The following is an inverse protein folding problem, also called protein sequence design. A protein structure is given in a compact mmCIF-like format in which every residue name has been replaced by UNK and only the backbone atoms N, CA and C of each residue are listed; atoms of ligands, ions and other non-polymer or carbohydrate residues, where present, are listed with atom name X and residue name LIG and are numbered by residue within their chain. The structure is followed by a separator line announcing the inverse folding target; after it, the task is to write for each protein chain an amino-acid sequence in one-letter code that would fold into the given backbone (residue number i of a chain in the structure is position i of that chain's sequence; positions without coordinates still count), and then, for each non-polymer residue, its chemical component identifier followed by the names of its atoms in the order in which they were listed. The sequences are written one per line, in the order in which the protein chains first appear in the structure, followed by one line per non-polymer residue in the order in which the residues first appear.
data_IF_136046739612
#
_entry.id   IF_136046739612
#
_cell.length_a   1.000
_cell.length_b   1.000
_cell.length_c   1.000
_cell.angle_alpha   90.00
_cell.angle_beta   90.00
_cell.angle_gamma   90.00
#
_symmetry.space_group_name_H-M   'P 1'
#
loop_
_entity.id
_entity.type
_entity.pdbx_description
1 polymer ?
#
# COMPACT_ATOMS: atom_id res chain seq x y z
N UNK A 1 -21.96 20.01 -53.98
CA UNK A 1 -21.54 19.28 -55.00
C UNK A 1 -22.53 18.02 -55.15
N UNK A 2 -22.24 17.46 -54.00
CA UNK A 2 -23.53 16.04 -53.87
C UNK A 2 -25.13 16.19 -54.20
N UNK A 3 -25.58 17.35 -53.19
CA UNK A 3 -26.99 18.13 -53.34
C UNK A 3 -27.13 18.71 -55.10
N UNK A 4 -26.22 18.70 -55.45
CA UNK A 4 -26.22 19.41 -56.91
C UNK A 4 -26.38 18.44 -57.56
N UNK A 5 -25.63 17.40 -57.59
CA UNK A 5 -25.79 16.25 -58.17
C UNK A 5 -27.20 15.27 -58.26
N UNK A 6 -27.40 15.58 -56.96
CA UNK A 6 -28.86 15.07 -57.02
C UNK A 6 -30.32 15.96 -57.82
N UNK A 7 -30.02 16.94 -57.68
CA UNK A 7 -30.60 18.10 -58.09
C UNK A 7 -30.73 17.71 -59.88
N UNK A 8 -29.44 17.48 -60.54
CA UNK A 8 -29.15 17.40 -61.87
C UNK A 8 -30.07 16.57 -62.17
N UNK A 9 -29.82 15.17 -61.43
CA UNK A 9 -30.19 13.52 -61.71
C UNK A 9 -31.82 13.78 -61.59
N UNK A 10 -32.34 14.63 -60.88
CA UNK A 10 -33.66 14.89 -60.88
C UNK A 10 -34.21 15.58 -62.15
N UNK A 11 -33.40 16.54 -62.52
CA UNK A 11 -34.21 17.01 -63.57
C UNK A 11 -33.78 16.45 -64.98
N UNK A 12 -32.54 15.63 -64.91
CA UNK A 12 -32.94 14.82 -65.89
C UNK A 12 -33.48 13.97 -66.66
N UNK A 13 -33.85 13.26 -65.31
CA UNK A 13 -34.76 11.77 -65.46
C UNK A 13 -36.51 12.30 -65.67
N UNK A 14 -36.59 13.69 -65.21
CA UNK A 14 -38.11 14.12 -65.80
C UNK A 14 -37.86 14.35 -67.05
N UNK A 15 -36.64 14.92 -67.91
CA UNK A 15 -36.58 15.31 -69.24
C UNK A 15 -36.25 13.88 -69.83
N UNK A 16 -36.63 12.92 -69.43
CA UNK A 16 -35.98 11.58 -70.06
C UNK A 16 -34.92 11.30 -71.03
N UNK A 17 -33.78 12.07 -70.13
CA UNK A 17 -32.54 11.98 -70.35
C UNK A 17 -31.35 10.88 -69.75
N UNK A 18 -32.12 9.65 -69.66
CA UNK A 18 -32.07 8.43 -69.11
C UNK A 18 -30.16 8.47 -69.24
N UNK A 19 -29.55 8.67 -70.21
CA UNK A 19 -28.47 8.67 -70.24
C UNK A 19 -27.33 9.25 -69.40
N UNK A 20 -27.76 10.46 -69.23
CA UNK A 20 -27.21 11.80 -68.77
C UNK A 20 -27.71 11.16 -67.08
N UNK A 21 -28.24 11.37 -66.82
CA UNK A 21 -29.24 10.57 -65.34
C UNK A 21 -28.24 9.50 -64.90
N UNK A 22 -28.15 8.32 -65.48
CA UNK A 22 -27.67 7.16 -65.49
C UNK A 22 -25.78 7.43 -65.08
N UNK A 23 -25.49 8.41 -65.95
CA UNK A 23 -23.98 8.90 -65.61
C UNK A 23 -24.57 9.91 -64.32
N UNK A 24 -25.26 10.69 -64.03
CA UNK A 24 -25.03 11.52 -62.61
C UNK A 24 -25.21 10.48 -61.46
N UNK A 25 -26.48 9.58 -61.46
CA UNK A 25 -26.24 8.27 -60.53
C UNK A 25 -25.19 7.86 -60.01
N UNK A 26 -23.88 7.43 -61.28
CA UNK A 26 -23.13 6.84 -60.98
C UNK A 26 -21.68 7.60 -60.17
N UNK A 27 -21.76 8.79 -60.96
CA UNK A 27 -21.35 9.58 -60.02
C UNK A 27 -21.19 10.08 -58.71
N UNK A 28 -22.73 10.30 -58.42
CA UNK A 28 -23.12 10.85 -56.99
C UNK A 28 -22.97 9.19 -56.26
N UNK A 29 -22.80 8.16 -56.62
CA UNK A 29 -22.77 6.73 -55.84
C UNK A 29 -21.38 6.96 -55.38
N UNK A 30 -20.02 7.10 -56.49
CA UNK A 30 -18.76 6.99 -56.55
C UNK A 30 -18.36 8.78 -54.97
N UNK A 31 -18.96 9.30 -55.32
CA UNK A 31 -18.40 10.52 -54.36
C UNK A 31 -19.59 10.14 -53.08
N UNK A 32 -20.33 9.60 -52.80
CA UNK A 32 -20.91 9.20 -51.45
C UNK A 32 -20.10 8.30 -51.15
N UNK A 33 -19.60 6.89 -51.71
CA UNK A 33 -18.58 5.72 -51.47
C UNK A 33 -17.38 6.64 -50.42
N UNK A 34 -17.02 7.66 -51.44
CA UNK A 34 -15.59 8.13 -51.20
C UNK A 34 -15.87 9.10 -49.22
N UNK A 35 -17.03 9.88 -49.78
CA UNK A 35 -17.03 10.60 -48.40
C UNK A 35 -17.69 9.73 -47.35
N UNK A 36 -17.94 8.26 -47.22
CA UNK A 36 -18.42 7.42 -46.29
C UNK A 36 -16.76 6.69 -45.68
N UNK A 37 -15.72 6.41 -46.51
CA UNK A 37 -14.73 5.72 -46.43
C UNK A 37 -14.21 7.13 -45.71
N UNK A 38 -14.05 8.37 -45.90
CA UNK A 38 -13.40 9.91 -45.22
C UNK A 38 -13.78 9.77 -43.91
N UNK A 39 -15.27 9.95 -44.01
CA UNK A 39 -16.01 9.88 -42.33
C UNK A 39 -15.44 8.75 -41.65
N UNK A 40 -15.12 7.17 -42.27
CA UNK A 40 -15.09 6.68 -41.51
C UNK A 40 -13.72 6.73 -41.12
N UNK A 41 -12.64 7.18 -41.39
CA UNK A 41 -11.25 6.91 -40.93
C UNK A 41 -11.27 8.26 -40.09
N UNK A 42 -11.50 9.13 -40.56
CA UNK A 42 -11.57 10.56 -38.99
C UNK A 42 -12.57 10.10 -37.82
N UNK A 43 -13.40 9.32 -37.93
CA UNK A 43 -13.88 8.42 -36.79
C UNK A 43 -12.63 7.30 -35.93
N UNK A 44 -12.34 6.49 -36.77
CA UNK A 44 -10.86 5.50 -36.51
C UNK A 44 -10.05 6.45 -36.27
N UNK A 45 -9.84 7.53 -37.00
CA UNK A 45 -8.15 7.65 -36.10
C UNK A 45 -8.60 8.72 -34.97
N UNK A 46 -9.95 9.49 -34.81
CA UNK A 46 -10.05 10.61 -33.33
C UNK A 46 -10.16 9.02 -32.24
N UNK A 47 -10.83 8.32 -32.64
CA UNK A 47 -11.22 6.77 -31.61
C UNK A 47 -9.40 5.89 -31.05
N UNK A 48 -8.54 5.61 -32.51
CA UNK A 48 -7.57 5.85 -31.78
C UNK A 48 -6.58 6.59 -30.80
N UNK A 49 -6.86 8.21 -31.10
CA UNK A 49 -6.15 9.43 -29.94
C UNK A 49 -7.19 8.96 -28.92
N UNK A 50 -8.18 9.17 -28.67
CA UNK A 50 -9.02 8.78 -27.24
C UNK A 50 -8.88 7.55 -26.36
N UNK A 51 -7.99 6.41 -27.21
CA UNK A 51 -7.75 4.86 -26.85
C UNK A 51 -6.63 5.79 -25.98
N UNK A 52 -5.50 6.13 -27.10
CA UNK A 52 -3.94 6.60 -26.82
C UNK A 52 -4.64 7.31 -25.30
N UNK A 53 -4.87 8.67 -25.31
CA UNK A 53 -5.03 9.44 -24.43
C UNK A 53 -5.49 8.73 -23.05
N UNK A 54 -6.43 7.54 -23.22
CA UNK A 54 -6.74 7.34 -21.83
C UNK A 54 -5.81 6.06 -21.23
N UNK A 55 -5.13 5.48 -21.73
CA UNK A 55 -4.11 4.64 -21.97
C UNK A 55 -3.15 5.44 -20.92
N UNK A 56 -2.67 6.70 -21.91
CA UNK A 56 -1.54 7.36 -20.89
C UNK A 56 -1.87 7.37 -19.68
N UNK A 57 -2.90 8.44 -19.51
CA UNK A 57 -3.77 8.70 -18.15
C UNK A 57 -3.89 8.06 -17.17
N UNK A 58 -4.32 6.29 -17.80
CA UNK A 58 -4.01 5.10 -16.89
C UNK A 58 -2.47 4.98 -16.25
N UNK A 59 -1.36 4.82 -16.71
CA UNK A 59 0.05 4.37 -17.13
C UNK A 59 0.17 5.94 -15.45
N UNK A 60 0.34 7.15 -16.16
CA UNK A 60 0.40 8.38 -15.16
C UNK A 60 -0.48 7.81 -13.90
N UNK A 61 -1.54 7.80 -13.76
CA UNK A 61 -2.15 7.29 -12.42
C UNK A 61 -1.34 5.67 -11.94
N UNK A 62 -0.78 5.05 -12.71
CA UNK A 62 -0.19 3.87 -12.02
C UNK A 62 1.02 4.68 -11.41
N UNK A 63 1.87 4.96 -12.12
CA UNK A 63 2.94 5.65 -11.43
C UNK A 63 3.00 6.42 -10.22
N UNK A 64 1.31 7.28 -10.08
CA UNK A 64 1.43 8.48 -9.08
C UNK A 64 1.21 7.35 -7.94
N UNK A 65 0.64 5.83 -7.83
CA UNK A 65 -0.10 4.87 -6.70
C UNK A 65 1.01 4.66 -7.00
N UNK A 66 2.04 4.22 -7.58
CA UNK A 66 3.13 3.13 -6.64
C UNK A 66 4.16 4.23 -6.10
N UNK A 67 4.56 5.55 -6.74
CA UNK A 67 5.42 6.74 -5.75
C UNK A 67 4.81 6.90 -4.32
N UNK A 68 3.23 7.31 -4.69
CA UNK A 68 2.77 7.49 -2.81
C UNK A 68 3.32 6.29 -2.14
N UNK A 69 3.48 5.17 -2.80
CA UNK A 69 2.58 4.14 -1.70
C UNK A 69 4.54 3.61 -1.61
N UNK A 70 5.86 4.23 -2.37
CA UNK A 70 6.93 4.27 -2.15
C UNK A 70 7.53 4.89 -0.91
N UNK A 71 7.04 6.33 -1.36
CA UNK A 71 6.95 7.07 0.01
C UNK A 71 6.25 6.84 1.06
N UNK A 72 5.36 6.16 1.44
CA UNK A 72 4.88 5.38 2.61
C UNK A 72 5.76 4.31 2.95
N UNK A 73 5.74 3.77 2.69
CA UNK A 73 6.85 3.22 2.88
C UNK A 73 7.80 3.03 3.27
N UNK A 74 8.78 3.99 2.58
CA UNK A 74 10.03 4.62 2.95
C UNK A 74 9.99 5.37 4.52
N UNK A 75 8.72 6.00 4.67
CA UNK A 75 8.31 6.64 5.75
C UNK A 75 8.58 5.97 7.13
N UNK A 76 7.50 4.57 6.21
CA UNK A 76 7.29 3.24 7.74
C UNK A 76 8.77 2.70 8.10
N UNK A 77 9.29 2.37 7.15
CA UNK A 77 10.26 2.22 7.63
C UNK A 77 11.62 2.90 8.35
N UNK A 78 11.79 4.29 8.09
CA UNK A 78 12.28 5.10 8.79
C UNK A 78 11.62 5.19 10.13
N UNK A 79 9.97 5.05 10.62
CA UNK A 79 9.79 5.42 11.87
C UNK A 79 10.18 4.01 12.48
N UNK A 80 9.77 2.84 11.74
CA UNK A 80 10.25 1.69 12.42
C UNK A 80 11.86 1.87 13.12
N UNK A 81 12.58 1.96 12.33
CA UNK A 81 14.40 2.16 12.49
C UNK A 81 14.39 2.97 13.76
N UNK A 82 13.50 4.55 13.83
CA UNK A 82 13.52 5.08 14.65
C UNK A 82 13.36 4.49 16.57
N UNK A 83 12.02 3.92 16.26
CA UNK A 83 11.47 3.30 17.50
C UNK A 83 12.64 2.05 17.78
N UNK A 84 12.86 1.55 17.28
CA UNK A 84 13.90 -0.14 17.56
C UNK A 84 14.90 0.43 17.84
N UNK A 85 15.60 1.58 17.71
CA UNK A 85 16.70 2.31 17.90
C UNK A 85 16.66 2.98 19.67
N UNK A 86 15.45 3.08 19.79
CA UNK A 86 15.15 4.10 20.55
C UNK A 86 14.84 2.83 21.78
N UNK A 87 14.28 1.82 21.29
CA UNK A 87 13.87 0.61 22.05
C UNK A 87 15.63 0.39 22.65
N UNK A 88 16.61 -0.03 22.08
CA UNK A 88 17.95 -0.43 22.29
C UNK A 88 18.40 0.82 22.82
N UNK A 89 18.27 1.81 22.75
CA UNK A 89 19.21 2.69 23.68
C UNK A 89 18.36 2.79 25.29
N UNK A 90 16.92 2.81 25.70
CA UNK A 90 16.44 2.79 26.72
C UNK A 90 17.01 1.52 27.13
N UNK A 91 16.98 0.25 26.52
CA UNK A 91 17.35 -1.20 26.99
C UNK A 91 19.17 -0.67 27.60
N UNK A 92 19.81 -0.33 27.07
CA UNK A 92 20.99 -0.09 27.71
C UNK A 92 21.50 1.09 28.53
N UNK A 93 20.29 2.04 28.73
CA UNK A 93 20.41 3.40 29.80
C UNK A 93 20.05 1.91 30.82
N UNK A 94 18.89 1.32 30.98
CA UNK A 94 18.20 0.57 32.00
C UNK A 94 19.08 -0.29 32.26
N UNK A 95 20.18 -1.26 31.59
CA UNK A 95 20.87 -1.89 31.74
C UNK A 95 22.15 -2.00 32.31
N UNK A 96 22.50 -0.58 32.26
CA UNK A 96 23.80 0.45 33.04
C UNK A 96 23.03 1.12 34.52
N UNK A 97 22.04 1.41 34.69
CA UNK A 97 21.59 1.64 35.45
C UNK A 97 21.03 1.08 36.73
N UNK A 98 20.90 -0.35 36.28
CA UNK A 98 20.53 -1.52 37.03
C UNK A 98 22.22 -2.18 37.36
N UNK A 99 23.18 -2.04 36.49
CA UNK A 99 24.70 -2.44 36.99
C UNK A 99 24.71 -1.88 38.50
N UNK A 100 24.73 -0.58 38.13
CA UNK A 100 25.17 0.62 39.13
C UNK A 100 24.06 0.21 40.87
N UNK A 101 23.08 0.00 40.25
CA UNK A 101 21.98 -0.04 41.52
C UNK A 101 22.25 -1.57 42.25
N UNK A 102 22.54 -2.60 41.27
CA UNK A 102 23.36 -3.89 41.90
C UNK A 102 24.67 -3.56 42.69
N UNK A 103 25.66 -3.00 42.13
CA UNK A 103 27.01 -2.39 42.91
C UNK A 103 26.88 -1.79 43.75
N UNK A 104 26.31 -0.99 44.08
CA UNK A 104 25.36 -0.33 45.48
C UNK A 104 24.81 -1.20 46.49
N UNK A 105 23.98 -2.54 46.06
CA UNK A 105 23.86 -2.91 47.22
C UNK A 105 25.20 -4.05 47.97
N UNK A 106 25.73 -3.72 48.84
CA UNK A 106 26.42 -3.73 49.55
C UNK A 106 26.10 -5.47 49.78
N UNK A 107 27.93 -6.67 49.55
CA UNK A 107 27.14 -7.40 49.92
C UNK A 107 26.32 -7.55 51.51
N UNK A 108 24.88 -7.98 51.83
CA UNK A 108 24.43 -8.30 53.21
C UNK A 108 25.79 -8.47 53.95
N UNK A 109 25.71 -7.82 55.50
CA UNK A 109 26.96 -8.05 56.61
C UNK A 109 26.81 -9.60 56.82
N UNK A 110 28.02 -10.09 56.68
CA UNK A 110 28.33 -11.63 56.33
C UNK A 110 27.76 -12.05 57.45
N UNK A 111 26.97 -13.22 57.50
CA UNK A 111 26.47 -14.03 58.48
C UNK A 111 27.17 -15.15 58.50
N UNK A 112 27.79 -15.13 59.94
CA UNK A 112 29.01 -16.25 59.65
C UNK A 112 28.33 -17.31 60.62
N UNK A 113 28.62 -18.29 60.18
CA UNK A 113 28.05 -19.61 60.88
C UNK A 113 27.65 -19.88 62.14
N UNK A 114 27.18 -20.59 62.71
CA UNK A 114 27.57 -20.70 63.99
C UNK A 114 28.96 -21.66 64.54
N UNK A 115 29.05 -22.26 63.52
CA UNK A 115 30.45 -23.24 63.48
C UNK A 115 31.51 -22.36 64.20
N UNK A 116 31.67 -21.66 62.94
CA UNK A 116 32.79 -19.88 62.84
C UNK A 116 32.48 -19.04 64.62
N UNK A 117 31.23 -19.07 65.37
CA UNK A 117 31.01 -18.53 66.35
C UNK A 117 31.54 -18.90 67.24
N UNK A 118 31.35 -20.25 67.46
CA UNK A 118 31.76 -21.05 68.36
C UNK A 118 33.04 -21.08 68.58
N UNK A 119 33.45 -21.43 67.49
CA UNK A 119 35.36 -20.99 67.36
C UNK A 119 35.82 -20.00 67.88
N UNK A 120 35.17 -18.61 67.83
CA UNK A 120 36.04 -17.58 68.27
C UNK A 120 35.58 -17.57 69.53
N UNK A 121 34.50 -17.97 69.94
CA UNK A 121 33.99 -17.92 71.43
C UNK A 121 34.93 -19.11 72.60
N UNK A 122 35.74 -20.38 71.73
CA UNK A 122 36.35 -21.07 72.93
C UNK A 122 37.94 -20.36 72.33
N UNK A 123 38.20 -19.92 71.57
CA UNK A 123 39.35 -18.74 71.57
C UNK A 123 39.71 -18.03 73.08
N UNK A 124 38.25 -16.80 72.84
CA UNK A 124 38.52 -16.08 74.18
C UNK A 124 37.93 -16.68 75.42
N UNK A 125 37.52 -18.04 75.42
CA UNK A 125 37.73 -19.10 76.57
C UNK A 125 39.34 -19.24 77.22
N UNK A 126 39.75 -20.24 76.03
CA UNK A 126 41.35 -20.23 76.04
C UNK A 126 42.03 -19.33 76.50
N UNK A 127 42.09 -18.32 75.82
CA UNK A 127 42.98 -16.44 76.37
C UNK A 127 43.01 -16.29 77.41
N UNK A 128 41.29 -16.95 78.54
CA UNK A 128 40.78 -16.58 79.62
C UNK A 128 41.42 -17.47 80.59
N UNK A 129 42.15 -18.75 80.31
CA UNK A 129 42.51 -19.80 80.88
C UNK A 129 43.81 -19.90 80.87
N UNK A 130 44.64 -18.76 80.47
CA UNK A 130 45.98 -18.70 80.05
C UNK A 130 46.50 -19.69 79.39
N UNK A 131 45.80 -20.41 78.45
CA UNK A 131 46.46 -21.40 77.57
C UNK A 131 46.65 -20.86 75.98
N UNK A 132 47.27 -20.22 75.66
CA UNK A 132 47.91 -19.74 74.59
C UNK A 132 47.99 -20.92 73.10
N UNK A 133 49.07 -21.28 73.53
CA UNK A 133 49.24 -22.57 72.61
C UNK A 133 47.86 -22.92 71.99
N UNK A 134 46.96 -23.60 72.79
CA UNK A 134 45.52 -24.42 72.09
C UNK A 134 44.93 -22.74 71.39
N UNK A 135 44.69 -22.08 72.14
CA UNK A 135 43.91 -21.18 71.69
C UNK A 135 44.55 -19.97 70.62
N UNK A 136 46.02 -20.46 69.84
CA UNK A 136 46.13 -20.59 68.97
C UNK A 136 46.18 -21.12 67.46
N UNK A 137 46.06 -22.62 67.65
CA UNK A 137 45.62 -23.32 67.24
C UNK A 137 44.28 -23.70 66.61
N UNK A 138 43.51 -22.99 67.54
CA UNK A 138 41.81 -22.76 67.87
C UNK A 138 41.80 -21.79 66.30
N UNK A 139 42.29 -20.89 66.82
CA UNK A 139 42.40 -19.57 66.16
C UNK A 139 43.09 -19.56 64.74
N UNK A 140 43.68 -20.41 63.94
CA UNK A 140 44.28 -20.77 62.86
C UNK A 140 42.78 -21.26 62.25
N UNK A 141 42.49 -21.97 63.33
CA UNK A 141 41.37 -22.88 62.19
C UNK A 141 40.10 -22.18 61.81
N UNK A 142 39.89 -21.28 63.17
CA UNK A 142 38.75 -19.77 63.03
C UNK A 142 39.40 -19.00 61.52
N UNK A 143 40.25 -18.60 61.37
CA UNK A 143 40.42 -17.98 60.28
C UNK A 143 41.17 -18.32 59.19
N UNK A 144 40.82 -19.76 59.14
CA UNK A 144 41.19 -20.51 58.01
C UNK A 144 39.09 -20.84 57.37
N UNK A 145 38.20 -20.89 58.62
CA UNK A 145 37.03 -20.97 57.98
C UNK A 145 36.09 -20.24 57.72
N UNK A 146 36.86 -18.51 58.52
CA UNK A 146 36.44 -17.13 58.01
C UNK A 146 36.36 -16.92 56.59
N UNK A 147 38.01 -16.85 56.38
CA UNK A 147 38.58 -17.18 55.00
C UNK A 147 37.37 -17.50 53.63
N UNK A 148 36.95 -18.99 54.20
CA UNK A 148 36.62 -20.17 53.12
C UNK A 148 34.74 -19.31 52.86
N UNK A 149 33.90 -19.11 54.30
CA UNK A 149 33.03 -18.74 54.33
C UNK A 149 32.81 -17.07 53.61
N UNK A 150 33.81 -16.52 53.90
CA UNK A 150 33.99 -14.80 52.82
C UNK A 150 33.95 -15.64 51.68
N UNK A 151 34.95 -16.06 50.87
CA UNK A 151 34.79 -16.28 49.40
C UNK A 151 33.76 -17.30 49.41
N UNK A 152 33.12 -17.97 49.86
CA UNK A 152 31.80 -18.72 49.82
C UNK A 152 30.37 -17.75 49.42
N UNK A 153 30.15 -16.59 50.29
CA UNK A 153 29.09 -15.34 50.53
C UNK A 153 29.84 -14.43 49.43
N UNK A 154 31.16 -14.65 48.83
CA UNK A 154 31.47 -13.43 47.37
C UNK A 154 30.88 -14.07 46.31
N UNK A 155 31.30 -15.19 46.41
CA UNK A 155 30.95 -16.12 45.06
C UNK A 155 29.40 -16.28 45.33
N UNK A 156 28.45 -16.65 45.79
CA UNK A 156 27.08 -16.34 45.98
C UNK A 156 26.46 -15.05 45.59
N UNK A 157 27.06 -14.12 45.93
CA UNK A 157 26.84 -12.90 45.88
C UNK A 157 26.78 -12.06 44.53
N UNK A 158 28.55 -12.57 43.72
CA UNK A 158 28.80 -12.84 42.42
C UNK A 158 27.70 -13.39 41.51
N UNK A 159 27.46 -14.79 41.53
CA UNK A 159 26.34 -15.63 41.08
C UNK A 159 25.03 -15.19 41.11
N UNK A 160 24.17 -14.09 42.20
CA UNK A 160 23.24 -13.83 41.98
C UNK A 160 23.11 -12.90 41.10
N UNK A 161 24.36 -11.69 41.29
CA UNK A 161 24.32 -10.50 40.52
C UNK A 161 24.13 -10.95 38.76
N UNK A 162 25.34 -12.28 38.64
CA UNK A 162 25.49 -12.52 37.21
C UNK A 162 23.75 -13.15 36.71
N UNK A 163 23.54 -13.59 37.71
CA UNK A 163 22.14 -14.26 37.31
C UNK A 163 20.81 -13.08 37.43
N UNK A 164 21.03 -11.93 37.84
CA UNK A 164 19.95 -11.07 37.47
C UNK A 164 20.18 -10.40 36.56
N UNK A 165 21.27 -10.08 36.26
CA UNK A 165 21.89 -9.34 34.79
C UNK A 165 21.50 -10.36 33.62
N UNK A 166 21.50 -11.90 33.74
CA UNK A 166 20.82 -12.53 32.50
C UNK A 166 19.48 -12.22 32.49
N UNK A 167 18.72 -12.61 33.61
CA UNK A 167 17.62 -12.29 33.40
C UNK A 167 16.51 -10.93 32.91
N UNK A 168 17.18 -9.58 33.38
CA UNK A 168 16.91 -8.31 32.52
C UNK A 168 17.56 -8.41 31.12
N UNK A 169 18.76 -9.12 30.73
CA UNK A 169 19.05 -9.13 29.33
C UNK A 169 18.20 -10.50 28.59
N UNK A 170 17.45 -11.04 29.17
CA UNK A 170 16.66 -11.82 28.61
C UNK A 170 14.86 -11.38 28.50
N UNK A 171 15.02 -10.80 29.99
CA UNK A 171 13.48 -9.82 29.29
C UNK A 171 13.33 -8.68 28.30
N UNK A 172 14.88 -7.99 28.05
CA UNK A 172 15.19 -6.81 26.54
C UNK A 172 14.80 -7.78 25.65
N UNK A 173 15.16 -8.62 25.29
CA UNK A 173 15.28 -9.38 24.34
C UNK A 173 14.44 -9.73 23.77
N UNK A 174 13.02 -10.39 24.39
CA UNK A 174 11.73 -10.94 24.47
C UNK A 174 11.37 -9.61 24.01
N UNK A 175 11.22 -8.51 25.04
CA UNK A 175 11.28 -6.94 24.20
C UNK A 175 11.05 -6.61 22.90
N UNK A 176 12.49 -6.76 22.81
CA UNK A 176 12.90 -6.69 21.03
C UNK A 176 12.75 -7.56 20.09
N UNK A 177 12.18 -8.54 20.75
CA UNK A 177 12.02 -9.74 19.56
C UNK A 177 9.77 -9.36 19.43
N UNK A 178 9.47 -9.41 20.34
CA UNK A 178 8.32 -8.73 20.16
C UNK A 178 8.13 -7.80 19.52
N UNK A 179 8.28 -6.60 19.83
CA UNK A 179 8.96 -5.55 18.70
C UNK A 179 8.58 -5.62 17.24
N UNK A 180 9.77 -6.54 17.19
CA UNK A 180 10.34 -6.73 15.55
C UNK A 180 9.27 -7.24 14.78
N UNK A 181 8.58 -8.56 15.71
CA UNK A 181 7.54 -8.76 15.26
C UNK A 181 6.44 -8.20 15.11
N UNK A 182 6.11 -7.18 15.55
CA UNK A 182 5.49 -6.67 15.67
C UNK A 182 5.17 -4.93 14.27
N UNK A 183 6.40 -4.70 13.95
CA UNK A 183 7.26 -3.98 12.96
C UNK A 183 7.05 -4.94 11.56
N UNK A 184 7.36 -6.31 11.61
CA UNK A 184 7.51 -6.95 10.55
C UNK A 184 5.20 -7.27 10.03
N UNK A 185 4.79 -7.76 10.85
CA UNK A 185 3.03 -7.35 10.27
C UNK A 185 2.70 -6.17 10.09
N UNK A 186 3.25 -4.67 10.62
CA UNK A 186 3.20 -3.91 9.80
C UNK A 186 3.19 -4.13 8.27
N UNK A 187 4.47 -4.15 8.00
CA UNK A 187 4.86 -4.65 6.48
C UNK A 187 4.57 -5.30 5.88
N UNK A 188 3.67 -6.52 6.39
CA UNK A 188 3.03 -7.23 5.81
C UNK A 188 1.62 -6.63 5.50
N UNK A 189 1.13 -5.77 6.37
CA UNK A 189 -0.43 -5.53 6.33
C UNK A 189 0.10 -4.03 5.52
N UNK A 190 0.98 -3.19 5.40
CA UNK A 190 1.29 -1.96 3.95
C UNK A 190 1.53 -3.25 2.75
N UNK A 191 2.12 -4.28 2.40
CA UNK A 191 2.06 -4.75 1.58
C UNK A 191 0.36 -5.61 1.06
N UNK A 192 -0.24 -6.00 2.02
CA UNK A 192 -1.74 -6.54 1.36
C UNK A 192 -2.49 -5.37 1.12
N UNK A 193 -2.22 -4.08 1.74
CA UNK A 193 -3.13 -2.67 1.52
C UNK A 193 -2.41 -2.33 0.32
N UNK A 194 -1.40 -2.28 0.01
CA UNK A 194 -0.93 -2.09 -1.56
C UNK A 194 -1.43 -2.89 -2.65
N UNK A 195 -1.53 -4.10 -2.57
CA UNK A 195 -1.93 -5.43 -3.24
C UNK A 195 -3.64 -4.87 -3.56
N UNK A 196 -4.08 -4.80 -2.58
CA UNK A 196 -5.84 -4.32 -2.47
C UNK A 196 -5.93 -2.83 -3.46
N UNK A 197 -4.84 -2.18 -3.14
CA UNK A 197 -5.27 -0.81 -4.04
C UNK A 197 -4.97 -0.96 -5.18
N UNK A 198 -3.97 -1.69 -5.66
CA UNK A 198 -3.32 -1.37 -6.87
C UNK A 198 -4.55 -2.80 -7.38
N UNK A 199 -5.07 -3.54 -7.10
CA UNK A 199 -6.29 -4.74 -7.68
C UNK A 199 -7.17 -3.16 -7.74
N UNK A 200 -7.93 -2.81 -7.15
CA UNK A 200 -8.48 -1.52 -7.24
C UNK A 200 -8.45 -0.91 -8.66
N UNK A 201 -7.21 -0.20 -8.67
CA UNK A 201 -6.91 0.76 -9.90
C UNK A 201 -6.93 -0.30 -11.08
N UNK A 202 -6.28 -1.38 -11.00
CA UNK A 202 -6.44 -2.18 -12.10
C UNK A 202 -8.40 -2.48 -12.82
N UNK A 203 -8.64 -2.58 -11.94
CA UNK A 203 -9.97 -3.28 -12.55
C UNK A 203 -11.07 -1.40 -12.23
N UNK A 204 -10.38 -0.47 -12.18
CA UNK A 204 -11.33 0.98 -12.67
C UNK A 204 -10.39 1.00 -14.04
N UNK A 205 -9.30 0.73 -14.53
CA UNK A 205 -8.72 0.51 -15.69
C UNK A 205 -9.27 -0.17 -16.42
N UNK A 206 -9.82 -1.38 -15.84
CA UNK A 206 -10.55 -2.34 -17.08
C UNK A 206 -12.21 -1.68 -17.49
N UNK A 207 -12.55 -0.95 -16.57
CA UNK A 207 -13.93 -0.64 -16.61
C UNK A 207 -13.87 0.45 -17.41
N UNK A 208 -12.74 1.57 -17.00
CA UNK A 208 -12.68 2.54 -18.07
C UNK A 208 -12.54 2.02 -19.41
N UNK A 209 -11.58 1.15 -19.89
CA UNK A 209 -11.59 1.02 -21.17
C UNK A 209 -12.39 0.18 -21.78
N UNK A 210 -13.51 -0.59 -21.12
CA UNK A 210 -14.75 -1.31 -21.36
C UNK A 210 -16.00 -0.73 -21.61
N UNK A 211 -16.02 1.26 -21.18
CA UNK A 211 -17.02 1.87 -21.19
C UNK A 211 -16.66 2.96 -22.28
N UNK A 212 -14.91 3.24 -22.97
CA UNK A 212 -14.40 3.58 -24.21
C UNK A 212 -14.75 2.84 -25.19
N UNK A 213 -14.79 1.29 -25.53
CA UNK A 213 -14.76 0.14 -26.36
C UNK A 213 -16.81 0.17 -26.54
N UNK A 214 -17.34 0.34 -25.53
CA UNK A 214 -18.89 0.56 -25.62
C UNK A 214 -19.24 1.81 -26.54
N UNK A 215 -18.98 2.73 -25.96
CA UNK A 215 -19.24 4.23 -26.57
C UNK A 215 -18.50 4.17 -28.13
N UNK A 216 -17.24 3.84 -28.34
CA UNK A 216 -16.91 3.73 -29.86
C UNK A 216 -17.95 2.76 -30.56
N UNK A 217 -18.03 1.91 -29.91
CA UNK A 217 -19.02 0.61 -30.88
C UNK A 217 -20.48 1.71 -31.17
N UNK A 218 -20.90 1.58 -30.48
CA UNK A 218 -21.97 2.83 -30.54
C UNK A 218 -22.27 4.00 -31.13
N UNK A 219 -20.67 4.60 -31.29
CA UNK A 219 -20.93 5.36 -32.20
C UNK A 219 -20.41 5.56 -33.67
N UNK A 220 -19.41 4.22 -33.74
CA UNK A 220 -19.73 3.22 -35.28
C UNK A 220 -20.86 2.69 -35.71
N UNK A 221 -21.92 2.44 -34.92
CA UNK A 221 -23.28 1.89 -35.71
C UNK A 221 -23.65 2.61 -35.65
N UNK A 222 -23.81 4.40 -35.26
CA UNK A 222 -24.71 5.44 -35.39
C UNK A 222 -23.92 6.09 -36.42
N UNK A 223 -22.72 5.78 -37.11
CA UNK A 223 -22.19 6.29 -38.17
C UNK A 223 -22.70 5.69 -39.35
N UNK A 224 -22.40 3.85 -39.17
CA UNK A 224 -23.13 3.24 -39.98
C UNK A 224 -25.04 3.78 -40.88
N UNK A 225 -25.23 3.64 -39.14
CA UNK A 225 -26.99 3.86 -40.07
C UNK A 225 -27.30 5.07 -40.74
N UNK A 226 -26.60 6.66 -40.10
CA UNK A 226 -26.80 7.70 -40.08
C UNK A 226 -26.58 7.65 -42.12
N UNK A 227 -25.12 7.24 -42.55
CA UNK A 227 -24.79 6.95 -43.64
C UNK A 227 -25.75 6.36 -44.55
N UNK A 228 -26.83 5.11 -44.48
CA UNK A 228 -27.35 4.29 -45.15
C UNK A 228 -28.79 5.32 -44.92
N UNK A 229 -28.96 5.78 -43.60
CA UNK A 229 -30.23 6.47 -43.86
C UNK A 229 -30.32 7.63 -45.10
N UNK A 230 -28.98 8.54 -45.40
CA UNK A 230 -28.17 9.76 -46.02
C UNK A 230 -28.82 9.31 -47.48
N UNK A 231 -28.23 7.92 -47.56
CA UNK A 231 -28.30 7.52 -49.33
C UNK A 231 -29.72 6.73 -49.34
N UNK A 232 -30.65 6.21 -48.38
CA UNK A 232 -32.29 5.94 -48.44
C UNK A 232 -32.99 7.28 -49.43
N UNK A 233 -32.68 8.24 -48.46
CA UNK A 233 -33.49 9.65 -48.60
C UNK A 233 -32.92 10.25 -49.71
N UNK A 234 -31.99 9.84 -50.50
CA UNK A 234 -31.15 10.11 -51.93
C UNK A 234 -32.22 9.77 -53.13
N UNK A 235 -33.11 8.42 -52.75
CA UNK A 235 -33.69 8.24 -53.85
C UNK A 235 -34.99 7.64 -53.99
N UNK A 236 -35.74 8.06 -52.39
CA UNK A 236 -36.69 8.10 -52.48
C UNK A 236 -37.40 9.02 -53.15
N UNK A 237 -38.20 8.20 -54.68
CA UNK A 237 -39.51 9.12 -54.48
C UNK A 237 -40.35 9.64 -54.08
N UNK A 238 -40.58 11.35 -54.44
CA UNK A 238 -41.14 12.02 -53.57
C UNK A 238 -43.05 11.36 -53.33
N UNK A 239 -43.02 10.63 -52.42
CA UNK A 239 -44.38 10.39 -51.93
C UNK A 239 -44.10 10.80 -50.93
N UNK A 240 -45.21 11.85 -50.37
CA UNK A 240 -45.09 12.41 -49.02
C UNK A 240 -46.25 11.34 -48.12
N UNK A 241 -45.01 11.20 -47.23
CA UNK A 241 -45.70 10.60 -45.97
C UNK A 241 -44.68 11.92 -45.30
N UNK A 242 -45.78 11.65 -43.86
CA UNK A 242 -45.53 12.45 -42.61
C UNK A 242 -43.58 12.52 -41.51
N UNK A 243 -43.30 13.27 -41.25
CA UNK A 243 -42.62 13.81 -40.46
C UNK A 243 -42.91 13.32 -39.12
N UNK A 244 -43.13 12.01 -39.28
CA UNK A 244 -43.62 11.32 -37.55
C UNK A 244 -42.28 10.60 -36.96
N UNK A 245 -41.90 10.13 -37.79
CA UNK A 245 -40.77 9.32 -37.26
C UNK A 245 -39.08 9.97 -36.67
N UNK A 246 -39.13 11.07 -36.98
CA UNK A 246 -37.45 11.76 -36.48
C UNK A 246 -37.91 12.21 -35.01
N UNK A 247 -39.15 12.31 -34.50
CA UNK A 247 -39.67 12.79 -33.07
C UNK A 247 -39.64 11.83 -32.19
N UNK A 248 -39.89 10.77 -32.32
CA UNK A 248 -39.59 9.30 -31.41
C UNK A 248 -38.13 9.07 -31.40
N UNK A 249 -36.84 9.27 -32.74
CA UNK A 249 -35.72 9.07 -32.08
C UNK A 249 -34.37 9.86 -31.01
N UNK A 250 -35.19 11.38 -31.37
CA UNK A 250 -35.08 12.67 -30.36
C UNK A 250 -34.99 12.71 -28.82
N UNK A 251 -36.68 11.67 -29.10
CA UNK A 251 -37.16 11.59 -27.27
C UNK A 251 -36.20 10.12 -25.71
N UNK A 252 -35.42 8.98 -27.59
CA UNK A 252 -35.24 8.45 -26.97
C UNK A 252 -33.02 8.50 -26.03
N UNK A 253 -32.86 10.07 -27.30
CA UNK A 253 -31.65 10.15 -26.41
C UNK A 253 -31.56 11.38 -25.92
N UNK A 254 -32.57 11.72 -25.04
CA UNK A 254 -32.96 12.77 -23.68
C UNK A 254 -32.98 12.39 -22.26
N UNK A 255 -33.01 10.67 -22.37
CA UNK A 255 -33.54 10.32 -21.45
C UNK A 255 -32.25 9.32 -20.59
N UNK A 256 -31.00 9.71 -19.90
CA UNK A 256 -30.03 9.60 -19.11
C UNK A 256 -28.64 10.23 -18.96
N UNK A 257 -29.03 11.49 -18.98
CA UNK A 257 -27.60 12.01 -18.32
C UNK A 257 -28.07 12.65 -17.06
N UNK A 258 -27.96 11.59 -15.80
CA UNK A 258 -27.44 12.03 -14.13
C UNK A 258 -26.55 10.60 -13.82
N UNK A 259 -25.50 11.04 -13.87
CA UNK A 259 -24.48 10.62 -12.62
C UNK A 259 -23.21 10.73 -13.61
N UNK A 260 -23.06 11.76 -13.16
CA UNK A 260 -21.55 12.24 -13.09
C UNK A 260 -20.99 12.33 -11.62
N UNK A 261 -20.81 11.26 -11.03
CA UNK A 261 -19.81 11.10 -10.19
C UNK A 261 -18.85 11.30 -10.22
N UNK A 262 -18.73 12.68 -9.77
CA UNK A 262 -17.57 13.47 -9.12
C UNK A 262 -16.57 12.88 -8.00
N UNK A 263 -15.70 12.00 -8.78
CA UNK A 263 -14.82 11.29 -8.07
C UNK A 263 -13.80 12.60 -7.04
N UNK A 264 -14.63 13.29 -5.81
CA UNK A 264 -13.43 14.38 -5.42
C UNK A 264 -12.49 13.06 -4.76
N UNK A 265 -11.25 13.10 -5.22
CA UNK A 265 -10.09 12.64 -4.63
C UNK A 265 -9.83 12.97 -3.10
N UNK A 266 -10.74 12.71 -1.83
CA UNK A 266 -10.75 12.60 -1.07
C UNK A 266 -9.53 11.69 -0.15
N UNK A 267 -8.37 12.52 -0.31
CA UNK A 267 -7.16 11.82 0.11
C UNK A 267 -7.41 12.17 1.33
N UNK A 268 -8.09 10.77 2.47
CA UNK A 268 -7.93 10.94 3.33
C UNK A 268 -6.58 10.27 4.19
N UNK A 269 -5.92 11.22 4.39
CA UNK A 269 -4.54 10.76 5.42
C UNK A 269 -4.70 9.94 6.39
N UNK A 270 -4.64 8.77 6.15
CA UNK A 270 -4.68 7.86 7.02
C UNK A 270 -3.31 7.71 7.74
N UNK A 271 -3.67 8.93 9.37
CA UNK A 271 -2.81 8.86 10.16
C UNK A 271 -3.33 7.33 11.18
N UNK A 272 -2.24 6.67 10.54
CA UNK A 272 -2.49 5.42 11.66
C UNK A 272 -1.35 6.09 12.89
N UNK A 273 -2.22 6.13 14.03
CA UNK A 273 -1.67 5.61 15.70
C UNK A 273 -0.82 5.00 15.85
N UNK A 274 0.38 5.11 16.05
CA UNK A 274 1.67 4.10 16.32
C UNK A 274 1.39 4.15 17.91
N UNK A 275 0.85 2.76 18.39
CA UNK A 275 0.84 2.80 19.82
C UNK A 275 1.54 1.60 20.10
#
# INVERSE_FOLDING_TARGET
MLEDLRKFYGSTNRSANFKMADAAKKMHDQLTGREELRRMRDISVRQESEHQGVQEAQMMQAMEFNSAWSQNMTEFERQAREIEEGAIRRHQEEFVAYQSKLREQEPHAYKFSRQLIDLRTSVERLAKQKKYDEALKVKTKADQVEKWERMKLDNEFKTMVANKELQLRQQQATQLEALRRRIQRGREEHKEHWLMGAQRLMQSHRNMLSDLKSKQSLENMRADVAVKLDMTCAFAPFCGAPVILTEALMLASSGRARHTHTLATRTRSLRYPLL
#
